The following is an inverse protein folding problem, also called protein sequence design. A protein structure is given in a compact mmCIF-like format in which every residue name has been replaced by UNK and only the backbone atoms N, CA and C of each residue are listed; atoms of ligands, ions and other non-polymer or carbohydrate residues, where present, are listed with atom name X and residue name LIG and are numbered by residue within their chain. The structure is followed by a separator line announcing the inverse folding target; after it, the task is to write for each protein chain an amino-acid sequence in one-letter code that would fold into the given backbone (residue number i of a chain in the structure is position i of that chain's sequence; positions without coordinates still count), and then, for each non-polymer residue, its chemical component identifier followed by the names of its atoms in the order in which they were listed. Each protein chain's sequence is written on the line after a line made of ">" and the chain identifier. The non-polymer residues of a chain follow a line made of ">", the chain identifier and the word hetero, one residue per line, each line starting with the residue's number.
data_IF_014583226089
#
_entry.id   IF_014583226089
#
_cell.length_a   1.000
_cell.length_b   1.000
_cell.length_c   1.000
_cell.angle_alpha   90.00
_cell.angle_beta   90.00
_cell.angle_gamma   90.00
#
_symmetry.space_group_name_H-M   'P 1'
#
loop_
_entity.id
_entity.type
_entity.pdbx_description
1 polymer ?
#
# COMPACT_ATOMS: atom_id res chain seq x y z
N UNK A 1 -20.26 -10.41 7.10
CA UNK A 1 -20.04 -10.15 6.04
C UNK A 1 -19.02 -9.02 6.57
N UNK A 2 -17.99 -8.44 6.55
CA UNK A 2 -17.02 -7.37 7.20
C UNK A 2 -15.81 -7.93 6.68
N UNK A 3 -14.74 -9.38 6.82
CA UNK A 3 -13.65 -9.58 6.59
C UNK A 3 -13.26 -9.50 4.94
N UNK A 4 -12.07 -8.94 4.18
CA UNK A 4 -11.39 -9.65 3.32
C UNK A 4 -11.10 -10.86 2.65
N UNK A 5 -11.91 -11.12 1.78
CA UNK A 5 -11.62 -12.86 1.08
C UNK A 5 -10.83 -12.36 0.21
N UNK A 6 -9.47 -13.02 0.49
CA UNK A 6 -8.57 -13.45 -0.23
C UNK A 6 -8.84 -15.03 -0.76
N UNK A 7 -9.36 -15.05 -2.23
CA UNK A 7 -9.83 -15.73 -3.16
C UNK A 7 -8.45 -15.88 -3.65
N UNK A 8 -8.43 -17.39 -4.71
CA UNK A 8 -7.44 -18.29 -5.39
C UNK A 8 -7.08 -16.30 -6.54
N UNK A 9 -6.09 -16.61 -7.08
CA UNK A 9 -5.27 -15.30 -7.52
C UNK A 9 -5.37 -13.98 -6.75
N UNK A 10 -5.51 -14.17 -5.23
CA UNK A 10 -5.37 -12.86 -4.96
C UNK A 10 -3.83 -12.40 -5.05
N UNK A 11 -2.98 -12.93 -4.36
CA UNK A 11 -1.20 -12.40 -4.75
C UNK A 11 -1.05 -11.99 -6.16
N UNK A 12 -1.97 -12.67 -7.24
CA UNK A 12 -0.91 -11.96 -8.67
C UNK A 12 -1.41 -10.67 -8.75
N UNK A 13 -3.23 -10.56 -7.88
CA UNK A 13 -4.11 -9.33 -8.14
C UNK A 13 -2.99 -7.97 -7.12
N UNK A 14 -2.26 -8.53 -5.97
CA UNK A 14 -1.82 -7.21 -4.91
C UNK A 14 -0.52 -7.38 -5.73
N UNK A 15 0.04 -8.21 -6.55
CA UNK A 15 1.67 -8.09 -7.41
C UNK A 15 1.09 -7.25 -8.80
N UNK A 16 -0.17 -6.97 -9.10
CA UNK A 16 -0.16 -6.47 -10.21
C UNK A 16 -0.91 -5.20 -10.01
N UNK A 17 -0.96 -5.24 -8.81
CA UNK A 17 -1.45 -3.43 -8.15
C UNK A 17 -0.12 -2.64 -7.64
N UNK A 18 0.77 -3.55 -7.66
CA UNK A 18 2.12 -2.68 -6.72
C UNK A 18 2.60 -2.25 -7.72
N UNK A 19 2.71 -3.17 -9.10
CA UNK A 19 3.34 -3.04 -10.07
C UNK A 19 3.04 -1.67 -10.78
N UNK A 20 1.16 -1.36 -10.68
CA UNK A 20 1.02 -0.21 -11.15
C UNK A 20 1.08 1.01 -10.49
N UNK A 21 1.18 0.41 -9.21
CA UNK A 21 1.34 1.77 -8.22
C UNK A 21 2.60 2.43 -8.11
N UNK A 22 4.12 1.78 -8.56
CA UNK A 22 5.26 2.46 -8.99
C UNK A 22 4.96 2.89 -10.13
N UNK A 23 4.08 3.16 -10.87
CA UNK A 23 4.10 4.43 -12.42
C UNK A 23 2.96 5.59 -11.60
N UNK A 24 2.90 5.88 -10.49
CA UNK A 24 2.30 6.93 -9.93
C UNK A 24 2.88 7.43 -8.41
N UNK A 25 4.19 7.81 -8.51
CA UNK A 25 4.89 8.36 -7.50
C UNK A 25 4.27 9.24 -7.09
N UNK A 26 3.97 9.16 -5.04
CA UNK A 26 3.17 9.92 -4.10
C UNK A 26 2.10 9.10 -4.06
N UNK A 27 1.46 8.44 -5.05
CA UNK A 27 0.28 7.65 -4.75
C UNK A 27 0.94 6.27 -3.50
N UNK A 28 -0.11 6.07 -2.62
CA UNK A 28 0.09 4.92 -1.71
C UNK A 28 -1.42 4.71 -1.43
N UNK A 29 -1.16 3.44 -1.21
CA UNK A 29 -2.17 2.05 -1.08
C UNK A 29 -2.23 1.34 0.58
N UNK A 30 -2.67 1.65 1.26
CA UNK A 30 -3.09 1.22 2.76
C UNK A 30 -4.69 0.68 3.01
N UNK A 31 -4.07 -0.85 3.99
CA UNK A 31 -5.34 -1.39 4.39
C UNK A 31 -5.40 -2.79 4.26
N UNK A 32 -6.41 -3.55 4.21
CA UNK A 32 -6.51 -4.87 4.87
C UNK A 32 -6.16 -5.69 3.88
N UNK A 33 -6.36 -4.98 2.52
CA UNK A 33 -6.37 -6.21 1.27
C UNK A 33 -5.30 -6.59 1.10
N UNK A 34 -4.05 -6.25 1.19
CA UNK A 34 -2.46 -6.49 0.97
C UNK A 34 -1.77 -7.81 1.41
N UNK A 35 -1.70 -7.69 2.94
CA UNK A 35 -0.75 -8.67 3.45
C UNK A 35 -1.60 -8.71 5.07
N UNK A 36 -2.52 -8.50 5.02
CA UNK A 36 -3.50 -9.16 6.52
C UNK A 36 -4.90 -8.23 6.63
N UNK A 37 -5.33 -9.46 7.16
CA UNK A 37 -6.98 -9.53 7.58
C UNK A 37 -7.61 -8.41 8.60
N UNK A 38 -7.12 -8.36 9.55
CA UNK A 38 -7.44 -7.82 10.83
C UNK A 38 -6.99 -6.23 10.83
N UNK A 39 -7.92 -5.74 11.94
CA UNK A 39 -8.12 -4.31 11.60
C UNK A 39 -6.76 -4.29 12.61
N UNK A 40 -5.54 -4.53 13.00
CA UNK A 40 -4.02 -4.30 13.59
C UNK A 40 -3.47 -4.03 12.27
N UNK A 41 -3.77 -5.05 10.82
CA UNK A 41 -3.23 -5.25 10.08
C UNK A 41 -3.64 -3.77 9.05
N UNK A 42 -4.85 -3.38 9.24
CA UNK A 42 -5.21 -2.14 8.96
C UNK A 42 -4.54 -0.96 9.34
N UNK A 43 -4.20 -0.70 10.51
CA UNK A 43 -3.87 0.26 11.23
C UNK A 43 -1.89 0.36 11.20
N UNK A 44 -1.39 -0.50 10.90
CA UNK A 44 -0.08 -0.97 10.65
C UNK A 44 -0.07 -0.21 9.09
N UNK A 45 -0.83 -1.00 8.32
CA UNK A 45 -0.86 -0.38 6.60
C UNK A 45 -0.92 1.36 6.77
N UNK A 46 -1.61 1.65 7.00
CA UNK A 46 -1.96 2.82 7.32
C UNK A 46 -0.86 4.12 8.17
N UNK A 47 -0.18 3.30 9.11
CA UNK A 47 0.70 4.12 9.43
C UNK A 47 2.23 3.77 8.79
N UNK A 48 2.53 2.97 8.13
CA UNK A 48 3.65 2.35 6.87
C UNK A 48 2.94 3.60 5.96
N UNK A 49 1.87 3.85 5.44
CA UNK A 49 1.88 4.30 4.25
C UNK A 49 2.05 6.19 4.74
N UNK A 50 1.90 6.28 5.51
CA UNK A 50 1.92 7.84 6.21
C UNK A 50 3.35 8.19 6.62
N UNK A 51 4.76 6.82 6.84
CA UNK A 51 5.63 7.23 7.20
C UNK A 51 6.32 7.44 6.16
N UNK A 52 6.25 6.64 4.65
CA UNK A 52 6.66 6.84 3.51
C UNK A 52 6.05 8.32 2.66
N UNK A 53 5.02 8.53 2.99
CA UNK A 53 4.71 9.61 2.49
C UNK A 53 5.16 10.88 3.14
N UNK A 54 5.40 11.03 4.49
CA UNK A 54 6.16 11.64 4.95
C UNK A 54 7.53 12.18 4.73
N UNK A 55 8.14 11.23 5.05
CA UNK A 55 9.58 10.90 4.31
C UNK A 55 9.79 11.34 2.96
N UNK A 56 9.28 11.49 2.03
CA UNK A 56 9.25 11.97 0.56
C UNK A 56 8.70 12.97 0.72
N UNK A 57 7.39 13.78 1.35
CA UNK A 57 7.47 15.20 1.59
C UNK A 57 8.63 15.86 2.11
N UNK A 58 9.21 15.06 3.24
CA UNK A 58 10.64 15.81 3.84
C UNK A 58 11.90 15.94 2.49
N UNK A 59 11.65 15.52 1.90
CA UNK A 59 13.02 14.59 0.71
C UNK A 59 12.05 15.35 -0.96
N UNK A 60 11.92 16.20 -1.47
CA UNK A 60 11.28 16.25 -2.75
C UNK A 60 11.50 16.32 -3.70
N UNK A 61 13.01 16.05 -3.28
CA UNK A 61 14.22 15.18 -4.36
C UNK A 61 13.55 13.77 -4.89
N UNK A 62 13.53 12.71 -4.23
CA UNK A 62 13.18 11.53 -3.97
C UNK A 62 11.25 11.36 -4.21
N UNK A 63 10.35 12.70 -4.65
CA UNK A 63 9.40 12.39 -5.69
C UNK A 63 9.07 12.24 -7.09
N UNK A 64 10.21 12.59 -7.87
CA UNK A 64 10.30 12.16 -9.15
C UNK A 64 10.87 11.16 -9.35
N UNK A 65 11.63 10.61 -8.62
CA UNK A 65 12.35 9.21 -9.29
C UNK A 65 12.39 8.24 -8.98
N UNK A 66 10.63 7.73 -8.27
CA UNK A 66 9.97 6.31 -7.86
C UNK A 66 8.70 6.09 -9.43
#
# INVERSE_FOLDING_TARGET
>A
RGMPQYTLGHLDRVAAIRERLALHPGLHLAGNYFDGVGLPDCIHSGRSAAETILAALANPAQTAAA
#
